data_IF_982626872144
#
_entry.id   IF_982626872144
#
_cell.length_a   1.000
_cell.length_b   1.000
_cell.length_c   1.000
_cell.angle_alpha   90.00
_cell.angle_beta   90.00
_cell.angle_gamma   90.00
#
_symmetry.space_group_name_H-M   'P 1'
#
loop_
_entity.id
_entity.type
_entity.pdbx_description
1 polymer ?
#
# COMPACT_ATOMS: atom_id res chain seq x y z
N UNK A 1 7.97 -1.06 -11.56
CA UNK A 1 8.01 -0.03 -12.71
C UNK A 1 8.87 -0.18 -14.34
N UNK A 2 8.23 1.20 -15.11
CA UNK A 2 9.24 0.30 -16.62
C UNK A 2 10.20 -0.43 -16.31
N UNK A 3 11.07 1.02 -15.93
CA UNK A 3 12.36 0.94 -15.48
C UNK A 3 12.95 1.33 -17.13
N UNK A 4 13.99 2.52 -17.65
CA UNK A 4 15.08 2.44 -18.10
C UNK A 4 16.40 2.20 -17.59
N UNK A 5 16.54 1.69 -19.34
CA UNK A 5 18.61 1.41 -19.30
C UNK A 5 19.05 2.73 -17.84
N UNK A 6 20.34 2.00 -17.41
CA UNK A 6 21.00 2.83 -16.36
C UNK A 6 22.12 2.97 -16.77
N UNK A 7 23.01 4.10 -16.58
CA UNK A 7 24.66 4.05 -17.12
C UNK A 7 25.51 3.22 -16.15
N UNK A 8 26.52 2.40 -16.67
CA UNK A 8 27.64 1.76 -15.81
C UNK A 8 27.14 2.54 -14.19
N UNK A 9 28.47 3.67 -14.04
CA UNK A 9 28.14 3.67 -12.63
C UNK A 9 26.70 4.42 -11.69
N UNK A 10 25.68 3.57 -12.13
CA UNK A 10 24.29 3.46 -11.21
C UNK A 10 24.68 2.25 -10.55
N UNK A 11 23.71 2.26 -9.21
CA UNK A 11 23.47 1.25 -8.95
C UNK A 11 22.75 0.20 -9.36
N UNK A 12 23.04 -1.15 -9.91
CA UNK A 12 22.13 -1.95 -10.77
C UNK A 12 20.77 -2.27 -10.25
N UNK A 13 20.27 -2.02 -10.55
CA UNK A 13 18.46 -1.78 -10.59
C UNK A 13 17.92 -1.68 -11.67
N UNK A 14 16.75 -2.67 -11.62
CA UNK A 14 15.87 -2.88 -13.00
C UNK A 14 14.58 -2.79 -12.68
N UNK A 15 13.82 -2.50 -13.71
CA UNK A 15 12.28 -2.27 -13.93
C UNK A 15 11.67 -3.02 -14.97
N UNK A 16 10.70 -3.53 -15.53
CA UNK A 16 9.87 -4.39 -15.85
C UNK A 16 10.78 -4.46 -17.55
N UNK A 17 11.05 -3.48 -17.92
CA UNK A 17 12.01 -3.55 -19.19
C UNK A 17 13.03 -3.93 -19.84
N UNK A 18 13.96 -3.70 -18.00
CA UNK A 18 15.00 -4.17 -18.24
C UNK A 18 15.32 -5.43 -17.32
N UNK A 19 14.19 -6.22 -16.90
CA UNK A 19 14.47 -7.62 -16.70
C UNK A 19 15.88 -8.14 -17.21
N UNK A 20 16.28 -9.47 -16.72
CA UNK A 20 17.41 -10.05 -16.92
C UNK A 20 17.35 -11.36 -16.55
N UNK A 21 17.99 -12.18 -17.45
CA UNK A 21 17.70 -14.09 -17.26
C UNK A 21 17.82 -14.45 -15.63
N UNK A 22 18.56 -13.74 -14.85
CA UNK A 22 19.15 -13.80 -13.46
C UNK A 22 17.77 -13.65 -12.52
N UNK A 23 17.19 -12.40 -13.08
CA UNK A 23 16.06 -11.90 -12.27
C UNK A 23 14.61 -12.80 -12.25
N UNK A 24 14.70 -13.75 -13.23
CA UNK A 24 13.50 -14.40 -13.23
C UNK A 24 13.73 -15.78 -13.31
N UNK A 25 13.30 -17.08 -12.50
CA UNK A 25 13.25 -18.23 -12.56
C UNK A 25 12.09 -18.84 -12.85
N UNK A 26 11.86 -19.94 -14.10
CA UNK A 26 10.48 -20.96 -14.54
C UNK A 26 10.86 -21.80 -13.30
N UNK A 27 9.23 -21.78 -12.89
CA UNK A 27 8.90 -23.19 -11.90
C UNK A 27 7.42 -24.37 -12.78
N UNK A 28 7.70 -24.67 -13.51
CA UNK A 28 5.91 -25.24 -14.39
C UNK A 28 5.38 -23.87 -14.39
N UNK A 29 3.76 -24.12 -14.11
CA UNK A 29 3.15 -22.66 -14.20
C UNK A 29 3.74 -21.37 -13.34
N UNK A 30 4.31 -21.63 -12.62
CA UNK A 30 4.76 -20.46 -11.61
C UNK A 30 6.31 -19.14 -12.28
N UNK A 31 6.72 -17.99 -12.09
CA UNK A 31 7.58 -17.10 -12.40
C UNK A 31 7.98 -16.92 -11.00
N UNK A 32 9.09 -17.13 -10.70
CA UNK A 32 9.58 -16.63 -9.41
C UNK A 32 10.84 -15.21 -9.69
N UNK A 33 10.21 -14.07 -9.37
CA UNK A 33 10.89 -13.06 -9.52
C UNK A 33 11.71 -12.56 -8.75
N UNK A 34 13.17 -12.21 -8.29
CA UNK A 34 14.31 -11.88 -7.45
C UNK A 34 15.16 -10.64 -8.46
N UNK A 35 14.92 -9.67 -7.84
CA UNK A 35 15.75 -8.45 -8.22
C UNK A 35 15.88 -6.82 -7.24
N UNK A 36 16.89 -6.26 -7.48
CA UNK A 36 16.74 -4.84 -6.89
C UNK A 36 15.96 -3.77 -7.62
N UNK A 37 15.07 -3.24 -7.36
CA UNK A 37 14.39 -1.76 -8.34
C UNK A 37 14.68 -1.35 -7.17
N UNK A 38 14.16 0.13 -7.88
CA UNK A 38 13.98 1.59 -7.71
C UNK A 38 14.57 1.36 -6.00
N UNK A 39 15.71 2.30 -5.53
CA UNK A 39 16.38 2.91 -4.18
C UNK A 39 16.88 1.07 -3.58
N UNK A 40 16.91 0.75 -4.83
CA UNK A 40 17.64 -0.99 -4.27
C UNK A 40 17.29 -1.69 -3.17
N UNK A 41 15.54 -1.65 -3.87
CA UNK A 41 14.40 -1.96 -2.71
C UNK A 41 14.12 -3.57 -3.44
N UNK A 42 14.75 -4.79 -2.81
CA UNK A 42 14.63 -6.11 -3.37
C UNK A 42 12.82 -6.41 -3.68
N UNK A 43 12.49 -6.97 -4.93
CA UNK A 43 11.38 -7.45 -5.14
C UNK A 43 11.41 -8.71 -5.53
N UNK A 44 11.43 -9.46 -4.55
CA UNK A 44 10.89 -11.05 -4.64
C UNK A 44 9.91 -11.49 -4.01
N UNK A 45 8.83 -12.02 -5.72
CA UNK A 45 7.75 -12.62 -5.84
C UNK A 45 7.28 -14.11 -6.42
N UNK A 46 6.54 -14.85 -6.49
CA UNK A 46 5.99 -15.72 -7.12
C UNK A 46 4.90 -15.59 -7.64
N UNK A 47 4.69 -16.12 -8.87
CA UNK A 47 3.36 -15.72 -9.68
C UNK A 47 2.66 -16.78 -10.70
N UNK A 48 2.01 -17.14 -10.31
CA UNK A 48 1.29 -18.62 -11.54
C UNK A 48 0.80 -17.34 -13.16
N UNK A 49 1.23 -17.50 -13.55
CA UNK A 49 1.49 -17.05 -15.29
C UNK A 49 0.34 -18.26 -16.20
N UNK A 50 -0.39 -17.33 -17.21
CA UNK A 50 -0.47 -18.40 -18.24
C UNK A 50 0.82 -19.05 -19.22
N UNK A 51 -0.09 -20.20 -19.87
CA UNK A 51 0.83 -20.70 -20.55
C UNK A 51 2.05 -20.16 -21.48
N UNK A 52 1.56 -19.60 -22.38
CA UNK A 52 1.95 -18.26 -23.51
C UNK A 52 3.21 -17.49 -23.03
N UNK A 53 2.70 -17.38 -21.24
CA UNK A 53 3.60 -16.21 -21.07
C UNK A 53 5.01 -17.13 -20.41
N UNK A 54 4.65 -17.90 -19.99
CA UNK A 54 6.10 -19.15 -19.51
C UNK A 54 6.93 -19.04 -20.58
N UNK A 55 6.17 -20.29 -21.58
CA UNK A 55 7.02 -20.65 -22.49
C UNK A 55 7.67 -18.86 -23.05
N UNK A 56 6.80 -17.83 -23.34
CA UNK A 56 7.62 -16.48 -23.75
C UNK A 56 8.95 -16.11 -22.63
N UNK A 57 8.77 -16.26 -21.85
CA UNK A 57 9.80 -16.06 -20.90
C UNK A 57 10.75 -17.06 -20.71
N UNK A 58 10.58 -18.29 -20.86
CA UNK A 58 11.47 -19.46 -21.14
C UNK A 58 12.27 -19.18 -22.42
N UNK A 59 11.90 -18.77 -23.51
CA UNK A 59 12.68 -18.48 -24.69
C UNK A 59 13.35 -16.95 -24.66
N UNK A 60 13.09 -16.19 -24.32
CA UNK A 60 13.71 -14.82 -23.83
C UNK A 60 14.68 -15.56 -22.86
N UNK A 61 14.80 -15.89 -22.15
CA UNK A 61 15.90 -16.14 -21.10
C UNK A 61 16.53 -16.89 -22.11
N UNK A 62 16.98 -17.73 -22.73
CA UNK A 62 17.78 -18.31 -23.26
C UNK A 62 18.44 -17.47 -24.78
N UNK A 63 17.18 -16.85 -25.17
CA UNK A 63 17.92 -16.21 -26.48
C UNK A 63 18.66 -14.50 -26.40
N UNK A 64 17.92 -14.10 -25.20
CA UNK A 64 18.52 -12.45 -24.74
C UNK A 64 20.15 -12.63 -24.44
N UNK A 65 20.32 -12.04 -25.11
CA UNK A 65 21.97 -11.30 -24.65
C UNK A 65 21.96 -10.94 -23.02
N UNK A 66 21.07 -9.50 -23.00
CA UNK A 66 21.44 -9.08 -21.61
C UNK A 66 20.17 -8.95 -21.44
N UNK A 67 19.01 -8.29 -22.09
CA UNK A 67 17.62 -7.76 -21.45
C UNK A 67 16.40 -8.99 -21.69
N UNK A 68 15.88 -9.58 -21.08
CA UNK A 68 15.09 -10.23 -21.66
C UNK A 68 13.99 -10.07 -22.57
N UNK A 69 14.43 -8.53 -22.74
CA UNK A 69 12.54 -8.19 -23.64
C UNK A 69 13.61 -6.77 -24.48
N UNK A 70 14.73 -7.43 -25.55
CA UNK A 70 15.78 -6.56 -26.02
C UNK A 70 14.63 -5.84 -27.42
N UNK A 71 15.11 -4.68 -27.76
CA UNK A 71 14.57 -3.45 -28.48
C UNK A 71 13.01 -2.89 -27.99
N UNK A 72 12.94 -3.30 -26.85
CA UNK A 72 11.83 -2.85 -25.86
C UNK A 72 12.19 -1.33 -24.97
N UNK A 73 11.80 -0.60 -25.69
CA UNK A 73 12.16 0.95 -24.46
C UNK A 73 10.74 1.60 -24.54
N UNK A 74 11.01 2.65 -23.17
CA UNK A 74 9.34 3.26 -22.37
C UNK A 74 8.90 3.89 -23.40
N UNK A 75 9.64 4.39 -24.64
CA UNK A 75 8.69 5.11 -25.45
C UNK A 75 8.03 4.23 -26.43
N UNK A 76 8.60 2.41 -26.40
CA UNK A 76 7.48 2.27 -27.37
C UNK A 76 6.60 1.57 -26.50
N UNK A 77 6.66 1.42 -25.42
CA UNK A 77 5.57 0.83 -24.08
C UNK A 77 4.63 2.02 -24.13
N UNK A 78 5.31 3.20 -24.03
CA UNK A 78 3.90 4.37 -23.92
C UNK A 78 3.21 4.86 -24.79
N UNK A 79 4.01 4.34 -26.51
CA UNK A 79 3.10 4.49 -27.43
C UNK A 79 1.98 3.63 -27.77
N UNK A 80 2.59 2.50 -27.42
CA UNK A 80 1.47 1.13 -27.15
C UNK A 80 0.45 1.57 -26.28
N UNK A 81 0.69 1.91 -25.34
CA UNK A 81 -0.78 2.03 -24.26
C UNK A 81 -1.29 3.11 -24.81
N UNK A 82 -0.65 4.22 -25.15
CA UNK A 82 -1.55 5.49 -25.48
C UNK A 82 -2.22 5.13 -26.83
N UNK A 83 -1.97 3.97 -27.95
CA UNK A 83 -2.46 3.86 -29.16
C UNK A 83 -3.86 3.08 -28.33
N UNK A 84 -3.69 2.33 -27.48
CA UNK A 84 -5.45 1.43 -26.60
C UNK A 84 -5.89 2.43 -26.10
N UNK A 85 -5.47 3.64 -25.66
CA UNK A 85 -6.08 4.67 -24.01
C UNK A 85 -5.31 6.04 -24.90
N UNK A 86 -5.49 7.08 -24.69
CA UNK A 86 -5.47 8.36 -24.92
C UNK A 86 -5.01 8.70 -23.36
N UNK A 87 -3.34 9.31 -23.13
CA UNK A 87 -2.95 9.33 -21.85
C UNK A 87 -2.81 8.74 -20.95
N UNK A 88 -2.80 7.33 -21.30
CA UNK A 88 -2.34 5.94 -20.63
C UNK A 88 -1.37 6.12 -20.68
N UNK A 89 -0.46 5.84 -19.29
CA UNK A 89 0.79 5.24 -19.16
C UNK A 89 1.00 4.10 -18.04
N UNK A 90 2.29 3.58 -18.18
CA UNK A 90 2.67 2.55 -17.62
C UNK A 90 2.68 3.08 -15.58
N UNK A 91 2.52 4.08 -15.23
CA UNK A 91 2.36 4.57 -14.37
C UNK A 91 0.68 5.05 -13.85
N UNK A 92 -0.07 5.06 -14.64
CA UNK A 92 -1.24 4.91 -14.40
C UNK A 92 -1.96 3.73 -13.84
N UNK A 93 -1.29 2.64 -14.53
CA UNK A 93 -1.88 1.30 -13.54
C UNK A 93 -1.12 0.82 -12.15
N UNK A 94 0.13 1.95 -11.89
CA UNK A 94 0.32 1.42 -10.26
C UNK A 94 -0.34 1.79 -9.46
N UNK A 95 -1.13 3.42 -9.82
CA UNK A 95 -2.65 4.13 -9.12
C UNK A 95 -3.48 3.23 -9.41
N UNK A 96 -3.93 3.01 -10.41
CA UNK A 96 -4.91 1.97 -10.64
C UNK A 96 -5.16 0.72 -9.61
N UNK A 97 -3.49 0.12 -9.56
CA UNK A 97 -4.04 -0.84 -9.15
C UNK A 97 -4.34 -0.47 -7.18
N UNK A 98 -3.00 0.43 -6.93
CA UNK A 98 -2.80 0.79 -5.47
C UNK A 98 -4.33 1.18 -5.41
N UNK A 99 -5.37 1.69 -5.73
CA UNK A 99 -6.12 2.79 -5.66
C UNK A 99 -7.56 1.58 -5.55
N UNK A 100 -7.41 0.38 -6.25
CA UNK A 100 -8.73 -0.35 -6.30
C UNK A 100 -8.45 -1.77 -5.22
N UNK A 101 -6.93 -2.03 -4.76
CA UNK A 101 -6.52 -2.68 -3.12
C UNK A 101 -7.19 -1.79 -2.35
N UNK A 102 -6.99 -0.75 -2.34
CA UNK A 102 -7.58 -0.04 -1.08
C UNK A 102 -9.00 0.15 -0.90
N UNK A 103 -9.83 0.59 -1.90
CA UNK A 103 -10.97 -0.13 -2.37
C UNK A 103 -11.62 -1.03 -1.73
N UNK A 104 -11.08 -2.35 -2.12
CA UNK A 104 -11.09 -4.01 -1.84
C UNK A 104 -10.65 -3.93 -0.26
N UNK A 105 -9.81 -3.07 -0.04
CA UNK A 105 -9.27 -3.19 1.48
C UNK A 105 -10.38 -3.47 2.81
N UNK A 106 -10.66 -1.64 2.15
CA UNK A 106 -12.13 -1.23 2.74
C UNK A 106 -13.36 -1.28 2.92
N UNK A 107 -13.63 -2.06 2.04
CA UNK A 107 -14.99 -2.99 1.95
C UNK A 107 -15.12 -4.26 2.48
N UNK A 108 -13.95 -5.16 3.02
CA UNK A 108 -13.88 -5.86 4.05
C UNK A 108 -13.89 -5.61 4.94
N UNK A 109 -14.27 -4.33 5.86
CA UNK A 109 -13.98 -3.56 7.06
C UNK A 109 -15.46 -3.85 7.64
N UNK A 110 -15.74 -4.94 8.94
CA UNK A 110 -17.01 -4.88 9.31
C UNK A 110 -17.15 -3.78 10.20
N UNK A 111 -17.09 -2.48 9.63
CA UNK A 111 -17.20 -1.17 10.41
C UNK A 111 -18.73 -0.71 9.94
N UNK A 112 -19.43 -0.45 11.30
CA UNK A 112 -20.41 0.48 11.04
C UNK A 112 -20.35 2.13 11.56
N UNK A 113 -21.33 2.76 11.72
CA UNK A 113 -21.16 4.28 11.97
C UNK A 113 -20.98 4.48 13.38
N UNK A 114 -20.95 3.58 14.21
CA UNK A 114 -21.40 3.50 15.92
C UNK A 114 -19.84 3.27 16.27
N UNK A 115 -19.13 2.62 15.31
CA UNK A 115 -18.02 1.96 15.83
C UNK A 115 -16.70 3.03 16.34
N UNK A 116 -15.85 2.79 16.90
CA UNK A 116 -15.21 3.91 18.02
C UNK A 116 -14.00 4.61 16.50
N UNK A 117 -14.06 5.65 16.73
CA UNK A 117 -12.89 6.35 16.04
C UNK A 117 -11.60 5.69 15.59
N UNK A 118 -11.02 5.47 16.73
CA UNK A 118 -9.77 4.23 16.79
C UNK A 118 -10.02 2.95 15.49
N UNK A 119 -11.19 2.55 16.09
CA UNK A 119 -11.10 1.25 15.21
C UNK A 119 -11.52 1.62 13.36
N UNK A 120 -11.76 2.81 13.49
CA UNK A 120 -12.18 2.74 12.02
C UNK A 120 -10.20 3.56 11.42
N UNK A 121 -9.81 4.18 12.29
CA UNK A 121 -8.65 4.55 11.99
C UNK A 121 -7.69 3.57 11.67
N UNK A 122 -7.73 2.44 12.74
CA UNK A 122 -6.88 0.87 12.30
C UNK A 122 -7.31 0.50 11.00
N UNK A 123 -8.42 0.04 10.96
CA UNK A 123 -8.88 -0.53 9.31
C UNK A 123 -8.44 0.73 8.47
N UNK A 124 -8.84 2.30 8.44
CA UNK A 124 -8.04 2.73 7.41
C UNK A 124 -6.76 2.58 6.89
N UNK A 125 -5.79 2.19 8.43
CA UNK A 125 -4.55 2.25 7.86
C UNK A 125 -4.15 1.12 7.66
N UNK A 126 -4.85 -0.38 8.07
CA UNK A 126 -4.58 -1.37 7.44
C UNK A 126 -4.57 -1.63 6.21
N UNK A 127 -5.77 -1.22 5.74
CA UNK A 127 -6.07 -1.17 4.03
C UNK A 127 -4.79 -0.26 3.45
N UNK A 128 -4.53 0.77 3.65
CA UNK A 128 -3.00 1.61 3.40
C UNK A 128 -1.99 0.60 3.55
N UNK A 129 -1.64 -0.41 4.54
CA UNK A 129 -0.56 -1.32 4.72
C UNK A 129 -0.87 -2.52 3.39
N UNK A 130 -1.69 -2.93 2.74
CA UNK A 130 -2.00 -4.03 2.12
C UNK A 130 -1.49 -2.86 1.00
N UNK A 131 -1.83 -1.96 0.88
CA UNK A 131 -1.88 -0.88 -0.64
C UNK A 131 0.02 -0.91 -0.56
N UNK A 132 0.28 -0.66 0.22
CA UNK A 132 2.29 -0.92 0.21
C UNK A 132 2.97 -2.13 -0.24
N UNK A 133 2.50 -3.23 0.55
CA UNK A 133 2.57 -4.49 0.44
C UNK A 133 2.56 -4.55 -1.07
N UNK A 134 1.91 -4.46 -1.91
CA UNK A 134 1.44 -4.97 -3.51
C UNK A 134 2.52 -3.55 -4.09
N UNK A 135 2.21 -2.74 -3.87
CA UNK A 135 3.40 -1.59 -4.31
C UNK A 135 4.96 -1.82 -4.12
N UNK A 136 5.33 -2.93 -2.98
CA UNK A 136 6.70 -2.77 -2.59
C UNK A 136 7.41 -1.22 -2.20
N UNK A 137 6.34 -1.28 -1.32
CA UNK A 137 7.15 0.33 -0.18
C UNK A 137 7.86 -0.13 0.84
N UNK A 138 8.94 -0.81 0.62
CA UNK A 138 9.54 -1.39 1.84
C UNK A 138 10.60 -0.31 2.09
N UNK A 139 10.71 -0.40 3.77
CA UNK A 139 11.55 0.67 4.42
C UNK A 139 12.66 -0.62 5.16
N UNK A 140 13.53 0.08 5.52
CA UNK A 140 14.65 -0.88 7.05
C UNK A 140 13.94 -0.20 7.93
N UNK A 141 14.04 -1.76 8.75
CA UNK A 141 13.31 -1.75 9.90
C UNK A 141 14.88 -0.97 10.96
N UNK A 142 13.87 -0.02 11.52
CA UNK A 142 15.14 1.03 12.89
C UNK A 142 15.51 -0.09 13.69
N UNK A 143 16.86 -0.17 14.00
CA UNK A 143 17.82 -0.97 15.01
C UNK A 143 16.62 -0.53 16.25
N UNK A 144 16.55 0.80 16.52
CA UNK A 144 15.32 0.33 17.69
C UNK A 144 14.04 0.16 17.57
N UNK A 145 13.66 -0.19 16.90
CA UNK A 145 11.96 -1.44 16.51
C UNK A 145 11.98 -2.13 18.10
N UNK A 146 12.78 -2.59 18.07
CA UNK A 146 12.40 -3.58 19.24
C UNK A 146 12.26 -3.14 20.65
N UNK A 147 13.11 -2.54 21.02
CA UNK A 147 13.28 -1.62 22.17
C UNK A 147 11.95 -1.25 22.29
N UNK A 148 11.46 -0.10 20.80
CA UNK A 148 10.62 0.63 21.12
C UNK A 148 8.90 -0.17 21.58
N UNK A 149 8.95 -1.18 20.62
CA UNK A 149 7.97 -2.38 20.63
C UNK A 149 7.72 -2.69 22.19
N UNK A 150 8.68 -3.24 23.11
CA UNK A 150 8.82 -3.99 24.13
C UNK A 150 8.42 -2.89 25.04
N UNK A 151 8.33 -1.54 25.01
CA UNK A 151 8.16 -0.76 26.27
C UNK A 151 6.50 -0.24 25.90
N UNK A 152 5.83 -0.50 24.57
CA UNK A 152 4.91 -0.69 24.22
C UNK A 152 3.99 -1.40 24.91
N UNK A 153 4.58 -2.75 25.16
CA UNK A 153 3.91 -3.92 25.42
C UNK A 153 3.47 -4.25 26.90
N UNK A 154 4.86 -3.19 27.55
CA UNK A 154 5.13 -3.25 28.90
C UNK A 154 3.96 -2.48 29.66
N UNK A 155 3.74 -1.05 29.05
CA UNK A 155 2.72 0.02 29.40
C UNK A 155 1.12 -0.54 29.43
N UNK A 156 1.07 -1.49 28.30
CA UNK A 156 -0.07 -2.45 27.77
C UNK A 156 -0.21 -3.38 28.66
N UNK A 157 0.49 -4.32 29.82
CA UNK A 157 0.50 -5.11 30.62
C UNK A 157 0.24 -4.19 31.87
N UNK A 158 1.35 -3.48 32.28
CA UNK A 158 0.57 -2.81 33.13
C UNK A 158 -0.74 -1.93 33.41
N UNK A 159 -1.57 -1.68 31.93
CA UNK A 159 -2.49 -1.37 31.96
C UNK A 159 -3.68 -2.24 32.18
N UNK A 160 -3.43 -3.97 31.97
CA UNK A 160 -3.92 -4.66 31.90
C UNK A 160 -4.15 -5.07 33.56
N UNK A 161 -2.75 -5.24 34.49
CA UNK A 161 -2.72 -5.34 35.89
C UNK A 161 -4.16 -4.43 36.80
N UNK A 162 -3.90 -2.94 36.09
CA UNK A 162 -4.54 -1.85 36.88
C UNK A 162 -5.86 -2.23 36.75
N UNK A 163 -6.43 -2.65 35.31
CA UNK A 163 -7.94 -3.25 34.86
C UNK A 163 -8.09 -4.24 35.88
N UNK A 164 -7.15 -4.96 36.05
CA UNK A 164 -8.05 -6.38 36.76
C UNK A 164 -7.99 -5.80 38.24
N UNK A 165 -7.18 -5.15 38.82
CA UNK A 165 -7.24 -4.64 39.95
C UNK A 165 -8.49 -3.60 40.12
N UNK A 166 -8.89 -2.63 39.41
CA UNK A 166 -10.13 -2.03 39.53
C UNK A 166 -11.11 -2.82 39.65
N UNK A 167 -11.06 -3.83 38.84
CA UNK A 167 -12.68 -4.63 38.68
C UNK A 167 -12.87 -4.67 40.36
N UNK A 168 -11.65 -5.96 40.41
CA UNK A 168 -11.76 -6.47 41.97
C UNK A 168 -12.01 -5.65 42.93
N UNK A 169 -11.83 -4.35 42.42
CA UNK A 169 -12.24 -3.05 43.30
C UNK A 169 -13.61 -2.73 43.84
N UNK A 170 -14.17 -3.34 42.51
CA UNK A 170 -15.90 -3.13 42.09
C UNK A 170 -15.87 -1.25 41.23
N UNK A 171 -14.55 -0.56 41.12
CA UNK A 171 -14.45 0.50 40.42
C UNK A 171 -15.21 0.39 38.83
N UNK A 172 -15.44 1.63 38.36
CA UNK A 172 -15.90 1.46 36.76
C UNK A 172 -14.75 1.78 36.02
N UNK A 173 -14.65 0.85 35.13
CA UNK A 173 -13.36 0.01 34.22
C UNK A 173 -13.56 0.78 32.78
N UNK A 174 -15.00 0.53 32.29
CA UNK A 174 -15.23 1.20 30.83
C UNK A 174 -14.22 1.88 30.05
N UNK A 175 -13.58 3.44 30.80
CA UNK A 175 -12.63 3.97 30.21
C UNK A 175 -11.45 3.20 29.73
N UNK A 176 -10.77 2.34 30.97
CA UNK A 176 -9.91 1.52 30.84
C UNK A 176 -9.71 0.58 30.09
N UNK A 177 -10.70 0.04 29.40
CA UNK A 177 -10.65 -0.82 28.74
C UNK A 177 -10.70 -0.54 27.46
N UNK A 178 -11.57 0.33 27.02
CA UNK A 178 -11.54 1.52 26.06
C UNK A 178 -9.81 2.09 25.31
N UNK A 179 -9.08 2.11 26.58
CA UNK A 179 -7.96 2.92 26.08
C UNK A 179 -6.91 1.04 26.05
N UNK A 180 -7.16 -0.01 26.64
CA UNK A 180 -6.17 -0.82 26.43
C UNK A 180 -6.78 -1.19 25.16
N UNK A 181 -7.95 -1.55 24.45
CA UNK A 181 -7.96 -1.79 23.19
C UNK A 181 -7.42 -0.79 21.99
N UNK A 182 -7.67 1.03 22.43
CA UNK A 182 -7.11 1.25 21.62
C UNK A 182 -5.24 1.26 21.42
N UNK A 183 -4.69 0.56 22.57
CA UNK A 183 -3.35 0.43 22.56
C UNK A 183 -2.81 -0.34 22.06
N UNK A 184 -3.86 -1.98 22.07
CA UNK A 184 -3.24 -3.13 21.21
C UNK A 184 -3.52 -2.71 19.79
N UNK A 185 -4.01 -2.35 19.27
CA UNK A 185 -4.66 -2.40 18.32
C UNK A 185 -3.46 -1.18 17.68
N UNK A 186 -3.19 -0.22 18.42
CA UNK A 186 -1.93 0.85 17.58
C UNK A 186 -0.23 0.11 17.75
N UNK A 187 -0.08 -1.43 18.77
CA UNK A 187 0.39 -2.31 18.90
C UNK A 187 0.54 -3.28 17.67
N UNK A 188 -0.61 -3.72 17.31
CA UNK A 188 -0.70 -4.33 16.46
C UNK A 188 -0.16 -4.19 15.06
N UNK A 189 -0.65 -2.61 14.65
CA UNK A 189 -0.37 -2.03 13.91
C UNK A 189 1.19 -1.21 13.70
N UNK A 190 1.91 -1.17 14.87
CA UNK A 190 3.22 -0.95 14.87
C UNK A 190 3.78 -1.98 14.58
N UNK A 191 3.92 -3.27 14.88
CA UNK A 191 4.16 -4.80 14.49
C UNK A 191 3.77 -5.21 12.88
N UNK A 192 2.64 -4.92 12.58
CA UNK A 192 2.91 -5.37 11.03
C UNK A 192 2.74 -4.10 10.11
N UNK A 193 3.72 -2.82 10.58
CA UNK A 193 3.41 -1.77 9.69
C UNK A 193 5.27 -1.45 9.56
N UNK A 194 6.25 -2.50 10.45
CA UNK A 194 7.82 -2.41 10.96
C UNK A 194 8.29 -2.02 9.41
N UNK A 195 8.54 -2.86 8.38
CA UNK A 195 8.75 -3.08 7.12
C UNK A 195 8.30 -1.97 6.37
N UNK A 196 7.01 -1.32 5.99
CA UNK A 196 6.44 -0.58 5.27
C UNK A 196 6.31 0.83 5.44
N UNK A 197 7.09 1.61 4.49
CA UNK A 197 6.35 3.14 4.23
C UNK A 197 4.92 3.38 3.72
N UNK A 198 3.78 3.55 4.70
CA UNK A 198 3.04 4.11 4.18
C UNK A 198 2.33 5.53 4.28
N UNK A 199 3.29 6.09 4.17
CA UNK A 199 3.30 8.02 3.61
C UNK A 199 3.41 7.45 2.00
N UNK A 200 4.14 6.74 1.39
CA UNK A 200 4.67 6.94 -0.12
C UNK A 200 2.87 6.24 -0.49
N UNK A 201 2.25 5.12 -0.28
CA UNK A 201 1.36 5.07 -0.58
C UNK A 201 0.18 5.72 -0.71
N UNK A 202 0.18 6.48 0.43
CA UNK A 202 -1.28 7.28 0.71
C UNK A 202 -0.85 8.79 -0.15
N UNK A 203 0.45 9.62 -0.66
CA UNK A 203 0.45 10.81 -0.97
C UNK A 203 0.02 10.55 -2.22
N UNK A 204 0.98 9.13 -2.70
CA UNK A 204 1.05 9.75 -4.12
C UNK A 204 0.62 8.16 -5.19
N UNK A 205 -0.39 7.25 -4.62
CA UNK A 205 -0.51 5.89 -4.95
C UNK A 205 -2.07 5.81 -4.97
N UNK A 206 -2.56 6.16 -4.17
CA UNK A 206 -3.87 6.15 -3.67
C UNK A 206 -4.74 7.28 -3.83
N UNK A 207 -5.77 7.10 -5.04
CA UNK A 207 -6.93 8.43 -5.25
C UNK A 207 -7.41 8.38 -3.80
N UNK A 208 -7.24 9.82 -3.67
CA UNK A 208 -8.04 10.29 -2.23
C UNK A 208 -9.45 9.89 -1.98
N UNK A 209 -10.59 9.81 -3.03
CA UNK A 209 -11.70 9.66 -3.55
C UNK A 209 -12.03 8.18 -2.52
N UNK A 210 -10.94 7.46 -2.36
CA UNK A 210 -11.39 6.21 -2.27
C UNK A 210 -11.60 6.17 -0.67
N UNK A 211 -10.97 6.97 0.33
CA UNK A 211 -10.95 7.10 1.97
C UNK A 211 -12.14 8.11 1.89
N UNK A 212 -12.67 9.03 1.09
CA UNK A 212 -13.51 9.77 0.96
C UNK A 212 -15.01 8.97 1.08
N UNK A 213 -15.21 8.12 -0.07
CA UNK A 213 -16.18 7.45 -0.28
C UNK A 213 -16.59 6.45 0.87
N UNK A 214 -15.64 5.88 1.33
CA UNK A 214 -15.43 5.08 2.31
C UNK A 214 -15.66 5.89 4.20
N UNK A 215 -15.53 6.94 4.40
CA UNK A 215 -15.51 7.62 5.04
C UNK A 215 -16.95 8.21 5.44
N UNK A 216 -17.39 8.47 4.41
CA UNK A 216 -18.87 8.44 4.44
C UNK A 216 -19.79 8.03 4.77
N UNK A 217 -19.41 6.62 4.14
CA UNK A 217 -20.19 5.23 4.30
C UNK A 217 -19.75 5.16 6.06
N UNK A 218 -19.08 5.16 6.79
CA UNK A 218 -18.86 4.78 8.06
C UNK A 218 -18.95 6.26 9.00
N UNK A 219 -19.38 6.98 8.86
CA UNK A 219 -19.31 8.22 9.17
C UNK A 219 -17.61 8.11 10.15
N UNK A 220 -17.00 8.74 9.46
CA UNK A 220 -15.09 8.71 9.44
C UNK A 220 -15.01 10.38 9.32
N UNK A 221 -14.43 11.16 10.07
CA UNK A 221 -13.73 12.52 10.18
C UNK A 221 -12.07 11.87 9.64
N UNK A 222 -11.98 12.24 8.05
CA UNK A 222 -10.62 11.89 7.39
C UNK A 222 -9.70 12.96 7.92
N UNK A 223 -9.74 13.97 8.64
CA UNK A 223 -9.20 14.76 9.62
C UNK A 223 -7.98 13.86 10.65
N UNK A 224 -9.15 12.94 11.49
CA UNK A 224 -8.29 12.31 12.60
C UNK A 224 -7.03 11.17 11.85
N UNK A 225 -7.18 10.76 10.22
CA UNK A 225 -6.49 9.76 9.55
C UNK A 225 -5.62 10.46 9.13
N UNK A 226 -5.73 11.84 7.84
CA UNK A 226 -4.79 12.53 6.85
C UNK A 226 -3.92 13.64 7.60
N UNK A 227 -2.51 13.59 7.73
CA UNK A 227 -1.28 14.76 8.38
C UNK A 227 -2.10 15.71 7.69
N UNK A 228 -1.65 17.28 8.39
CA UNK A 228 -2.24 18.27 8.10
C UNK A 228 -1.54 18.55 6.57
N UNK A 229 -0.71 18.06 6.28
CA UNK A 229 0.51 18.27 4.79
C UNK A 229 -0.48 17.47 3.84
N UNK A 230 -1.14 16.30 3.62
CA UNK A 230 -2.51 15.71 2.70
C UNK A 230 -2.98 16.33 2.96
N UNK A 231 -4.13 16.51 3.94
CA UNK A 231 -5.16 17.22 3.78
C UNK A 231 -5.02 18.86 2.84
N UNK A 232 -3.75 19.39 3.05
CA UNK A 232 -3.55 20.63 2.10
C UNK A 232 -3.90 19.82 0.60
N UNK A 233 -2.65 19.02 0.41
CA UNK A 233 -2.93 18.35 -1.03
C UNK A 233 -3.77 17.95 -1.50
N UNK A 234 -5.08 17.44 -0.54
CA UNK A 234 -6.54 16.51 -1.31
C UNK A 234 -7.41 17.65 -0.84
N UNK A 235 -7.09 19.05 -0.82
CA UNK A 235 -8.11 19.94 -0.34
C UNK A 235 -9.41 19.47 -1.03
N UNK A 236 -9.04 19.30 -2.50
CA UNK A 236 -9.99 19.37 -3.83
C UNK A 236 -11.08 17.81 -3.56
N UNK A 237 -10.40 17.00 -2.81
CA UNK A 237 -11.21 15.82 -2.71
C UNK A 237 -12.07 15.94 -1.00
N UNK A 238 -11.11 16.15 -0.26
CA UNK A 238 -11.66 16.50 1.08
C UNK A 238 -12.48 17.56 1.86
N UNK A 239 -12.56 18.60 0.74
CA UNK A 239 -13.44 19.57 1.08
C UNK A 239 -14.98 19.08 0.19
N UNK A 240 -15.78 18.83 1.03
CA UNK A 240 -17.03 17.79 0.44
C UNK A 240 -17.64 18.98 -0.60
N UNK A 241 -17.61 18.63 -2.20
CA UNK A 241 -18.86 18.95 -3.21
C UNK A 241 -19.97 19.45 -2.00
N UNK A 242 -20.53 21.09 -2.01
CA UNK A 242 -21.19 20.95 -1.36
C UNK A 242 -22.70 20.45 -2.41
N UNK A 243 -23.95 20.37 -1.90
CA UNK A 243 -25.50 19.90 -2.68
C UNK A 243 -24.94 20.25 -4.00
N UNK A 244 -24.68 21.22 -4.81
CA UNK A 244 -24.57 22.89 -5.76
C UNK A 244 -23.75 21.37 -6.83
N UNK A 245 -22.93 20.85 -6.86
CA UNK A 245 -21.59 20.44 -8.03
C UNK A 245 -22.28 18.61 -7.70
N UNK A 246 -23.43 18.38 -7.37
CA UNK A 246 -23.77 16.92 -7.94
C UNK A 246 -24.64 16.99 -9.43
N UNK A 247 -24.81 18.11 -9.89
CA UNK A 247 -25.88 18.84 -10.69
C UNK A 247 -24.98 19.23 -12.13
N UNK A 248 -23.84 19.40 -11.88
CA UNK A 248 -22.63 19.32 -13.22
C UNK A 248 -22.70 18.03 -13.58
N UNK A 249 -22.40 16.63 -12.78
CA UNK A 249 -22.14 15.96 -13.30
C UNK A 249 -22.59 15.06 -14.07
N UNK A 250 -24.20 15.16 -14.25
CA UNK A 250 -25.53 14.57 -14.91
C UNK A 250 -25.64 15.43 -16.36
N UNK A 251 -25.10 16.33 -16.70
CA UNK A 251 -24.83 17.39 -18.07
C UNK A 251 -23.98 17.39 -18.72
N UNK A 252 -22.96 16.86 -18.72
CA UNK A 252 -22.22 16.64 -19.73
C UNK A 252 -21.43 15.67 -19.99
#
# INVERSE_FOLDING_TARGET
>A
RVGDEKDPDEADTVGAITLRKEHIKVDGDMLHFDFLGKDSVRWEKSVKAPQAVIQNIAHYANTSKEYLFEGVDSKKVSRFLSQKMPGLTAKVFRTWRCTKTVKEELSKSPLTKEDPIYLKKFYAKMANLKVAEVANHKRKISAKFEERLAKKEEKLNEMKKQLKQKKAEGKKTVSLETRIEKKKRDIELTKRTKEYNLGTSLKSYIDPMAYVHWARRVDFDLEKFYPKTLRSKFSWALQGKTAEDETECLVA
#
